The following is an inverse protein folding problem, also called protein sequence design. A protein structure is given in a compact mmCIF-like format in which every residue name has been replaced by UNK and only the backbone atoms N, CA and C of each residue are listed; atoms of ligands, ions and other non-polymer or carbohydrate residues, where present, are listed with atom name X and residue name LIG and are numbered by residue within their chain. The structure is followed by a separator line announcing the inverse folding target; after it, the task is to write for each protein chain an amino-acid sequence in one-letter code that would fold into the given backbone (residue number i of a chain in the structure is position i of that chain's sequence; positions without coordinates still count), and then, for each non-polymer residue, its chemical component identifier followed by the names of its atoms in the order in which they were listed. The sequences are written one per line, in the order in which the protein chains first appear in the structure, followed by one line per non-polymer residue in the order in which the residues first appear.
data_IF_937193709592
#
_entry.id   IF_937193709592
#
_cell.length_a   1.000
_cell.length_b   1.000
_cell.length_c   1.000
_cell.angle_alpha   90.00
_cell.angle_beta   90.00
_cell.angle_gamma   90.00
#
_symmetry.space_group_name_H-M   'P 1'
#
loop_
_entity.id
_entity.type
_entity.pdbx_description
1 polymer ?
#
# COMPACT_ATOMS: atom_id res chain seq x y z
N UNK A 1 -2.05 -12.80 -23.88
CA UNK A 1 -0.83 -12.61 -23.36
C UNK A 1 0.18 -13.20 -23.93
N UNK A 2 1.61 -12.62 -24.24
CA UNK A 2 2.31 -12.96 -24.95
C UNK A 2 2.59 -12.19 -26.26
N UNK A 3 2.66 -11.34 -26.27
CA UNK A 3 3.48 -10.36 -27.53
C UNK A 3 4.90 -10.04 -27.77
N UNK A 4 5.69 -10.35 -26.76
CA UNK A 4 6.89 -10.78 -26.56
C UNK A 4 7.35 -9.13 -25.86
N UNK A 5 6.75 -8.19 -26.31
CA UNK A 5 6.62 -6.70 -25.74
C UNK A 5 7.93 -7.22 -24.33
N UNK A 6 8.90 -5.96 -24.07
CA UNK A 6 9.95 -5.56 -23.07
C UNK A 6 9.70 -4.35 -23.23
N UNK A 7 9.55 -4.03 -21.44
CA UNK A 7 9.71 -2.55 -20.76
C UNK A 7 11.01 -2.74 -19.88
N UNK A 8 11.26 -1.33 -19.79
CA UNK A 8 12.01 -1.30 -18.71
C UNK A 8 10.89 -0.25 -17.51
N UNK A 9 11.31 -0.79 -15.99
CA UNK A 9 10.25 -0.51 -14.83
C UNK A 9 10.99 0.05 -14.00
N UNK A 10 10.58 0.84 -13.65
CA UNK A 10 11.27 2.59 -12.42
C UNK A 10 10.72 1.54 -11.08
N UNK A 11 11.25 1.59 -10.13
CA UNK A 11 10.82 1.12 -8.98
C UNK A 11 10.31 2.60 -8.76
N UNK A 12 8.48 2.74 -7.62
CA UNK A 12 8.17 3.71 -7.04
C UNK A 12 8.14 3.57 -5.57
N UNK A 13 7.61 2.46 -5.35
CA UNK A 13 8.29 2.65 -3.74
C UNK A 13 7.98 0.78 -3.35
N UNK A 14 8.19 0.69 -2.17
CA UNK A 14 7.90 -0.69 -1.97
C UNK A 14 7.69 -0.93 -0.66
N UNK A 15 7.14 -2.07 0.20
CA UNK A 15 7.06 -2.23 1.73
C UNK A 15 7.85 -3.86 1.90
N UNK A 16 8.32 -3.69 2.86
CA UNK A 16 8.88 -4.79 2.83
C UNK A 16 7.78 -5.77 3.89
N UNK A 17 7.58 -4.68 4.61
CA UNK A 17 6.73 -5.43 5.56
C UNK A 17 5.55 -6.38 5.44
N UNK A 18 4.72 -5.99 3.88
CA UNK A 18 4.08 -6.71 3.31
C UNK A 18 4.92 -7.71 1.95
N UNK A 19 6.23 -7.34 1.81
CA UNK A 19 6.44 -8.46 0.55
C UNK A 19 6.11 -7.61 -0.81
N UNK A 20 5.89 -5.97 -0.90
CA UNK A 20 5.11 -5.99 -1.77
C UNK A 20 5.96 -4.44 -2.57
N UNK A 21 5.98 -4.56 -3.27
CA UNK A 21 6.38 -3.16 -4.70
C UNK A 21 5.82 -3.07 -6.06
N UNK A 22 5.62 -1.96 -6.01
CA UNK A 22 5.33 -0.91 -6.91
C UNK A 22 6.07 -1.03 -8.07
N UNK A 23 5.89 -0.76 -9.42
CA UNK A 23 6.53 -0.41 -10.72
C UNK A 23 5.76 0.14 -11.54
N UNK A 24 6.29 1.61 -12.28
CA UNK A 24 5.44 1.70 -13.69
C UNK A 24 6.84 1.50 -14.60
N UNK A 25 5.51 1.10 -15.53
CA UNK A 25 6.00 0.98 -16.96
C UNK A 25 5.85 1.87 -17.86
N UNK A 26 6.59 3.16 -18.87
CA UNK A 26 6.41 3.96 -19.64
C UNK A 26 5.84 3.40 -21.18
N UNK A 27 4.97 2.92 -20.93
CA UNK A 27 3.83 2.43 -22.04
C UNK A 27 2.14 3.08 -21.81
N UNK A 28 1.12 2.90 -23.11
CA UNK A 28 -0.31 3.33 -23.05
C UNK A 28 -0.90 2.23 -23.31
N UNK A 29 -1.97 1.97 -22.86
CA UNK A 29 -3.23 1.19 -23.36
C UNK A 29 -2.84 -0.33 -23.32
N UNK A 30 -2.09 -0.32 -21.96
CA UNK A 30 -2.31 -1.65 -21.26
C UNK A 30 -3.20 -2.34 -20.89
N UNK A 31 -3.70 -3.93 -21.07
CA UNK A 31 -4.68 -4.09 -20.73
C UNK A 31 -4.43 -4.23 -18.77
N UNK A 32 -5.42 -4.56 -18.20
CA UNK A 32 -5.16 -4.23 -16.84
C UNK A 32 -6.13 -5.60 -16.01
N UNK A 33 -6.52 -5.73 -14.62
CA UNK A 33 -7.50 -6.98 -14.17
C UNK A 33 -8.36 -6.01 -13.48
N UNK A 34 -9.51 -6.12 -13.04
CA UNK A 34 -9.89 -5.88 -11.86
C UNK A 34 -9.64 -6.51 -10.59
N UNK A 35 -9.73 -5.59 -9.49
CA UNK A 35 -9.55 -6.02 -8.40
C UNK A 35 -10.71 -6.46 -7.49
N UNK A 36 -11.02 -7.83 -6.97
CA UNK A 36 -12.13 -7.95 -6.30
C UNK A 36 -11.82 -7.75 -4.84
N UNK A 37 -12.63 -8.77 -4.08
CA UNK A 37 -12.84 -8.25 -2.57
C UNK A 37 -12.46 -9.84 -1.77
N UNK A 38 -10.79 -9.45 -1.11
CA UNK A 38 -10.48 -10.53 0.02
C UNK A 38 -11.20 -11.16 1.18
N UNK A 39 -12.13 -10.13 1.55
CA UNK A 39 -12.72 -10.39 2.84
C UNK A 39 -13.85 -11.47 1.90
N UNK A 40 -14.40 -11.11 0.89
CA UNK A 40 -15.98 -12.24 0.15
C UNK A 40 -14.82 -13.33 0.25
N UNK A 41 -13.59 -13.88 -0.20
CA UNK A 41 -13.21 -15.40 -1.06
C UNK A 41 -13.48 -16.02 0.97
N UNK A 42 -13.73 -17.18 0.44
CA UNK A 42 -14.14 -18.73 1.52
C UNK A 42 -13.25 -19.58 1.27
N UNK A 43 -13.04 -20.69 2.45
CA UNK A 43 -12.42 -21.80 2.08
C UNK A 43 -13.01 -22.51 1.18
N UNK A 44 -12.72 -23.33 -0.17
CA UNK A 44 -13.30 -24.33 -1.19
C UNK A 44 -13.49 -23.21 -2.26
N UNK A 45 -13.73 -22.02 -2.47
CA UNK A 45 -13.84 -21.30 -3.28
C UNK A 45 -12.63 -21.62 -4.47
N UNK A 46 -12.91 -21.94 -5.73
CA UNK A 46 -12.15 -22.18 -6.80
C UNK A 46 -11.29 -20.89 -7.17
N UNK A 47 -9.74 -20.97 -7.52
CA UNK A 47 -9.26 -20.00 -8.12
C UNK A 47 -8.11 -20.49 -8.62
N UNK A 48 -7.39 -19.57 -9.29
CA UNK A 48 -6.03 -19.14 -10.65
C UNK A 48 -5.18 -19.16 -10.31
N UNK A 49 -3.98 -19.67 -10.53
CA UNK A 49 -2.69 -19.07 -9.72
C UNK A 49 -2.00 -18.47 -11.41
N UNK A 50 -1.65 -17.37 -11.82
CA UNK A 50 -0.87 -17.25 -12.93
C UNK A 50 0.11 -16.62 -12.33
N UNK A 51 1.49 -16.76 -13.02
CA UNK A 51 2.59 -17.02 -13.21
C UNK A 51 3.30 -17.23 -13.87
N UNK A 52 4.98 -17.04 -14.22
CA UNK A 52 6.22 -17.60 -15.00
C UNK A 52 6.89 -18.42 -14.05
N UNK A 53 6.47 -19.75 -13.70
CA UNK A 53 7.41 -20.62 -13.35
C UNK A 53 8.86 -20.94 -14.02
N UNK A 54 9.47 -20.96 -13.52
CA UNK A 54 10.40 -21.25 -14.28
C UNK A 54 10.90 -20.78 -15.86
N UNK A 55 10.62 -19.49 -15.86
CA UNK A 55 10.84 -19.08 -17.01
C UNK A 55 10.09 -19.79 -18.36
N UNK A 56 9.00 -20.55 -18.11
CA UNK A 56 8.24 -21.28 -19.43
C UNK A 56 7.44 -20.47 -20.26
N UNK A 57 7.07 -19.21 -19.75
CA UNK A 57 6.47 -18.11 -20.62
C UNK A 57 4.89 -18.79 -20.23
N UNK A 58 4.35 -17.80 -19.43
CA UNK A 58 2.57 -17.91 -18.51
C UNK A 58 2.27 -18.90 -18.08
N UNK A 59 2.18 -18.88 -17.00
CA UNK A 59 1.77 -20.22 -16.65
C UNK A 59 0.28 -20.79 -16.16
N UNK A 60 -0.89 -21.14 -16.10
CA UNK A 60 -2.19 -20.89 -15.37
C UNK A 60 -2.09 -22.30 -14.34
N UNK A 61 -2.70 -22.58 -12.95
CA UNK A 61 -2.81 -23.67 -12.38
C UNK A 61 -4.00 -23.29 -11.66
N UNK A 62 -4.77 -24.27 -11.62
CA UNK A 62 -6.39 -24.12 -10.44
C UNK A 62 -5.81 -24.69 -9.10
N UNK A 63 -6.76 -24.93 -8.16
CA UNK A 63 -6.74 -24.87 -6.89
C UNK A 63 -7.77 -24.19 -6.93
N UNK A 64 -8.10 -24.59 -4.68
CA UNK A 64 -8.99 -23.93 -4.07
C UNK A 64 -8.23 -22.73 -3.16
N UNK A 65 -8.88 -22.33 -2.61
CA UNK A 65 -8.64 -21.68 -0.81
C UNK A 65 -9.00 -23.02 0.14
N UNK A 66 -7.72 -22.76 0.53
CA UNK A 66 -7.86 -24.00 1.18
C UNK A 66 -7.79 -22.96 3.00
N UNK A 67 -7.22 -22.13 3.15
CA UNK A 67 -7.02 -21.22 4.57
C UNK A 67 -6.95 -19.83 4.48
N UNK A 68 -7.35 -18.66 4.96
CA UNK A 68 -7.34 -17.37 5.26
C UNK A 68 -5.98 -16.97 6.35
N UNK A 69 -5.87 -15.80 6.28
CA UNK A 69 -5.15 -15.55 7.56
C UNK A 69 -4.09 -16.43 8.21
N UNK A 70 -3.60 -16.67 7.45
CA UNK A 70 -1.99 -17.62 7.77
C UNK A 70 -1.14 -16.40 8.08
N UNK A 71 -0.16 -17.30 9.33
CA UNK A 71 1.22 -16.64 9.63
C UNK A 71 2.03 -17.54 9.09
N UNK A 72 2.96 -17.40 8.44
CA UNK A 72 4.28 -18.65 8.09
C UNK A 72 5.31 -18.23 8.69
N UNK A 73 5.79 -17.16 8.82
CA UNK A 73 6.94 -16.76 9.76
C UNK A 73 7.74 -16.36 8.74
N UNK A 74 7.75 -16.05 7.54
CA UNK A 74 8.89 -15.75 6.38
C UNK A 74 9.03 -14.44 6.27
N UNK A 75 8.50 -13.53 6.89
CA UNK A 75 8.99 -11.89 6.96
C UNK A 75 9.82 -12.16 7.77
N UNK A 76 10.14 -12.75 8.66
CA UNK A 76 10.85 -12.37 9.87
C UNK A 76 10.20 -11.41 10.93
N UNK A 77 10.90 -11.34 12.29
CA UNK A 77 10.18 -10.87 13.04
C UNK A 77 11.17 -9.84 13.45
N UNK A 78 11.35 -8.86 12.67
CA UNK A 78 12.69 -7.72 12.60
C UNK A 78 11.97 -6.72 12.85
N UNK A 79 10.76 -6.37 13.06
CA UNK A 79 9.85 -4.90 14.01
C UNK A 79 8.35 -5.18 14.33
N UNK A 80 8.05 -6.20 14.88
CA UNK A 80 6.73 -6.61 15.10
C UNK A 80 5.51 -5.88 14.58
N UNK A 81 5.91 -5.45 13.52
CA UNK A 81 4.91 -4.63 12.12
C UNK A 81 4.99 -5.17 11.30
N UNK A 82 5.27 -6.36 10.86
CA UNK A 82 5.04 -7.44 9.85
C UNK A 82 3.77 -8.20 9.62
N UNK A 83 3.11 -7.45 8.56
CA UNK A 83 1.68 -7.79 8.46
C UNK A 83 1.81 -10.03 7.06
N UNK A 84 1.53 -10.85 8.08
CA UNK A 84 1.78 -12.00 7.56
C UNK A 84 0.36 -12.48 7.78
N UNK A 85 -0.57 -12.44 7.07
CA UNK A 85 -2.19 -13.14 6.98
C UNK A 85 -2.69 -13.39 5.58
N UNK A 86 -1.77 -14.46 4.99
CA UNK A 86 -1.54 -15.18 3.81
C UNK A 86 -3.29 -15.89 3.55
N UNK A 87 -3.69 -15.57 2.20
CA UNK A 87 -4.44 -16.93 1.61
C UNK A 87 -4.11 -18.01 1.35
N UNK A 88 -3.78 -19.00 1.86
CA UNK A 88 -3.51 -20.37 1.74
C UNK A 88 -4.03 -20.82 0.63
N UNK A 89 -3.81 -21.80 -0.57
CA UNK A 89 -4.04 -22.37 -2.02
C UNK A 89 -3.51 -23.14 -1.75
N UNK A 90 -3.74 -24.55 -2.58
CA UNK A 90 -3.75 -25.90 -2.98
C UNK A 90 -2.97 -25.55 -4.70
N UNK A 91 -3.37 -24.43 -5.29
CA UNK A 91 -3.07 -24.24 -6.28
C UNK A 91 -1.49 -24.71 -6.42
N UNK A 92 -0.86 -25.01 -8.09
CA UNK A 92 0.89 -25.10 -8.12
C UNK A 92 1.24 -23.99 -7.75
N UNK A 93 1.75 -23.61 -7.03
CA UNK A 93 2.63 -22.26 -7.36
C UNK A 93 4.29 -22.99 -6.60
N UNK A 94 5.33 -22.32 -7.82
CA UNK A 94 6.48 -22.41 -7.82
C UNK A 94 7.66 -21.60 -7.92
N UNK A 95 8.63 -21.51 -7.69
CA UNK A 95 9.52 -20.42 -8.24
C UNK A 95 9.61 -19.58 -9.11
N UNK A 96 9.00 -18.45 -9.30
CA UNK A 96 8.70 -17.56 -10.62
C UNK A 96 7.25 -17.31 -10.44
N UNK A 97 6.51 -18.01 -9.73
CA UNK A 97 4.93 -16.86 -9.83
C UNK A 97 4.81 -15.78 -8.80
N UNK A 98 5.73 -15.77 -7.60
CA UNK A 98 6.30 -14.89 -7.39
C UNK A 98 5.39 -13.43 -7.58
N UNK A 99 4.68 -12.40 -7.09
CA UNK A 99 4.17 -11.65 -7.53
C UNK A 99 3.38 -11.57 -8.49
N UNK A 100 2.82 -12.91 -8.97
CA UNK A 100 1.93 -13.57 -10.16
C UNK A 100 0.72 -13.56 -9.34
N UNK A 101 -0.53 -13.69 -10.15
CA UNK A 101 -2.04 -13.11 -9.93
C UNK A 101 -2.42 -14.42 -9.11
N UNK A 102 -3.34 -14.18 -8.08
CA UNK A 102 -4.62 -15.25 -7.85
C UNK A 102 -5.77 -14.69 -7.97
N UNK A 103 -6.65 -15.36 -9.00
CA UNK A 103 -7.80 -14.69 -9.24
C UNK A 103 -9.21 -15.87 -9.01
N UNK A 104 -10.05 -15.43 -8.44
CA UNK A 104 -11.34 -16.09 -9.13
C UNK A 104 -11.64 -16.47 -10.00
N UNK A 105 -12.95 -17.30 -10.15
CA UNK A 105 -13.63 -17.50 -11.47
C UNK A 105 -14.45 -16.69 -12.62
N UNK A 106 -14.53 -15.53 -11.67
CA UNK A 106 -14.56 -13.96 -12.35
C UNK A 106 -13.30 -12.91 -13.43
N UNK A 107 -11.92 -13.80 -12.98
CA UNK A 107 -10.93 -13.26 -13.89
C UNK A 107 -10.30 -12.07 -12.91
N UNK A 108 -11.18 -11.78 -10.99
CA UNK A 108 -10.84 -10.52 -10.81
C UNK A 108 -9.75 -11.26 -9.60
N UNK A 109 -8.98 -10.57 -9.33
CA UNK A 109 -7.72 -10.34 -8.36
C UNK A 109 -8.15 -10.69 -7.03
N UNK A 110 -7.83 -11.48 -6.26
CA UNK A 110 -8.13 -11.70 -4.66
C UNK A 110 -6.91 -11.73 -4.32
N UNK A 111 -6.08 -11.78 -4.65
CA UNK A 111 -4.43 -12.03 -4.07
C UNK A 111 -2.81 -11.75 -4.73
N UNK A 112 -1.96 -11.35 -4.10
CA UNK A 112 -0.53 -11.79 -4.80
C UNK A 112 0.08 -12.96 -4.62
N UNK A 113 0.20 -13.99 -5.40
CA UNK A 113 1.35 -15.03 -4.77
C UNK A 113 2.59 -14.55 -4.30
N UNK A 114 2.84 -14.81 -3.33
CA UNK A 114 4.13 -14.65 -2.06
C UNK A 114 5.35 -15.62 -1.76
N UNK A 115 4.92 -16.66 -1.72
CA UNK A 115 5.56 -17.47 -1.20
C UNK A 115 4.68 -19.31 -1.14
N UNK A 116 5.73 -20.00 -0.71
CA UNK A 116 5.31 -21.63 -0.56
C UNK A 116 5.91 -22.12 0.82
N UNK A 117 5.19 -22.99 0.98
CA UNK A 117 5.79 -23.87 2.43
C UNK A 117 6.37 -25.47 2.01
N UNK A 118 7.52 -25.05 2.06
CA UNK A 118 8.11 -26.41 1.45
C UNK A 118 9.23 -26.81 2.39
N UNK A 119 10.35 -28.22 2.44
CA UNK A 119 11.65 -28.20 2.36
C UNK A 119 12.17 -28.61 1.98
N UNK A 120 11.90 -28.51 0.20
CA UNK A 120 12.49 -29.12 -0.69
C UNK A 120 12.80 -27.92 -1.71
N UNK A 121 12.28 -26.76 -1.60
CA UNK A 121 12.36 -25.78 -2.48
C UNK A 121 11.05 -26.03 -3.35
N UNK A 122 10.43 -26.97 -3.64
CA UNK A 122 9.32 -26.84 -4.02
C UNK A 122 8.11 -26.82 -4.02
N UNK A 123 6.51 -26.83 -4.59
CA UNK A 123 5.51 -27.09 -4.03
C UNK A 123 5.01 -28.40 -3.51
N UNK A 124 4.48 -28.49 -2.34
CA UNK A 124 4.16 -29.61 -1.57
C UNK A 124 2.36 -29.27 -0.89
N UNK A 125 1.87 -28.70 -1.74
CA UNK A 125 0.13 -28.23 -0.90
C UNK A 125 0.13 -27.11 -0.19
N UNK A 126 1.23 -26.40 -0.25
CA UNK A 126 0.79 -25.20 0.91
C UNK A 126 1.68 -23.83 0.15
N UNK A 127 0.21 -23.30 -0.52
CA UNK A 127 0.99 -22.05 -1.71
C UNK A 127 0.41 -20.81 -0.53
N UNK A 128 1.13 -19.69 -0.65
CA UNK A 128 0.45 -18.29 0.08
C UNK A 128 0.33 -17.20 -1.22
N UNK A 129 -0.67 -16.46 -0.86
CA UNK A 129 -1.01 -15.26 -1.59
C UNK A 129 -1.37 -14.07 -0.61
N UNK A 130 -0.21 -12.81 -0.57
CA UNK A 130 -1.22 -11.53 0.31
C UNK A 130 -2.42 -11.01 -0.59
N UNK A 131 -4.09 -10.71 0.46
CA UNK A 131 -5.04 -10.30 0.26
C UNK A 131 -4.65 -9.36 -0.47
N UNK A 132 -6.02 -9.04 -1.80
CA UNK A 132 -5.79 -7.65 -2.52
C UNK A 132 -6.78 -6.82 -1.57
N UNK A 133 -7.25 -6.62 -0.75
CA UNK A 133 -7.59 -5.53 0.01
C UNK A 133 -6.14 -4.87 0.81
N UNK A 134 -5.21 -5.64 1.55
CA UNK A 134 -4.06 -5.22 1.57
C UNK A 134 -3.47 -4.53 0.11
N UNK A 135 -3.09 -5.34 -0.48
CA UNK A 135 -2.55 -4.95 -1.73
C UNK A 135 -3.37 -3.12 -2.32
N UNK A 136 -4.14 -3.19 -2.14
CA UNK A 136 -4.78 -2.14 -2.70
C UNK A 136 -4.01 -0.60 -2.22
N UNK A 137 -4.04 -1.07 -0.42
CA UNK A 137 -4.35 -0.32 0.67
C UNK A 137 -2.40 0.11 0.58
N UNK A 138 -1.59 -0.83 -0.19
CA UNK A 138 -0.31 -0.75 -0.24
C UNK A 138 -0.09 0.00 -1.46
N UNK A 139 -0.66 -0.08 -2.73
CA UNK A 139 -0.06 0.29 -3.28
C UNK A 139 -1.14 2.19 -3.49
N UNK A 140 -1.88 2.60 -3.49
CA UNK A 140 -2.37 3.37 -2.61
C UNK A 140 -1.25 4.53 -1.78
N UNK A 141 -0.89 3.72 -1.07
CA UNK A 141 -0.05 4.60 0.16
C UNK A 141 1.10 4.76 -0.84
N UNK A 142 2.32 4.03 -1.48
CA UNK A 142 2.90 3.72 -2.45
C UNK A 142 2.99 4.69 -3.64
N UNK A 143 2.00 5.13 -4.36
CA UNK A 143 1.29 6.29 -5.23
C UNK A 143 1.26 7.24 -4.62
N UNK A 144 0.61 7.99 -3.09
CA UNK A 144 0.00 8.93 -2.35
C UNK A 144 1.40 9.79 -1.79
N UNK A 145 2.21 8.60 -1.02
CA UNK A 145 2.99 8.85 0.05
C UNK A 145 4.38 8.47 -0.56
N UNK A 146 4.56 7.63 -1.38
CA UNK A 146 6.29 6.77 -1.61
C UNK A 146 6.20 5.81 -0.83
N UNK A 147 5.69 5.85 0.37
CA UNK A 147 5.70 4.77 1.53
C UNK A 147 4.24 4.55 2.34
N UNK A 148 4.63 3.09 2.56
CA UNK A 148 2.97 2.43 3.45
C UNK A 148 3.15 3.65 4.89
N UNK A 149 1.96 4.13 5.27
CA UNK A 149 1.70 4.55 6.81
C UNK A 149 0.69 4.11 7.23
N UNK A 150 0.88 3.31 8.27
CA UNK A 150 0.22 1.71 9.10
C UNK A 150 -0.48 2.82 10.38
N UNK A 151 -1.48 2.66 10.32
CA UNK A 151 -2.31 2.86 11.80
C UNK A 151 -1.92 1.42 12.82
N UNK A 152 -2.53 1.76 13.69
CA UNK A 152 -2.24 0.69 15.16
C UNK A 152 -2.72 1.10 16.28
N UNK A 153 -3.44 -0.12 16.65
CA UNK A 153 -3.98 0.20 17.80
C UNK A 153 -2.98 0.82 19.15
N UNK A 154 -1.77 0.12 19.42
CA UNK A 154 -1.27 0.30 20.24
C UNK A 154 -1.51 -0.80 21.21
N UNK A 155 -1.37 -2.34 20.96
CA UNK A 155 -1.45 -2.94 21.95
C UNK A 155 -0.41 -4.15 21.73
N UNK A 156 -0.19 -5.17 22.82
CA UNK A 156 -0.25 -6.24 22.97
C UNK A 156 -1.04 -7.48 23.03
N UNK A 157 -0.83 -8.61 22.08
CA UNK A 157 -2.01 -9.04 21.66
C UNK A 157 -1.30 -10.64 21.36
N UNK A 158 -1.91 -11.35 22.09
CA UNK A 158 -1.78 -13.07 21.78
C UNK A 158 -3.50 -13.54 20.98
N UNK A 159 -3.18 -14.86 19.97
CA UNK A 159 -4.30 -15.27 20.00
C UNK A 159 -5.27 -16.26 21.03
N UNK A 160 -6.36 -16.05 20.91
CA UNK A 160 -7.16 -16.85 21.89
C UNK A 160 -6.53 -18.92 22.03
N UNK A 161 -6.05 -19.07 22.92
CA UNK A 161 -5.90 -20.16 22.69
C UNK A 161 -7.37 -21.59 24.20
N UNK A 162 -7.06 -22.60 23.70
CA UNK A 162 -7.88 -22.76 25.00
C UNK A 162 -7.21 -23.07 26.34
N UNK A 163 -5.94 -23.04 26.52
CA UNK A 163 -5.36 -22.73 27.62
C UNK A 163 -5.37 -21.23 27.90
N UNK A 164 -5.07 -20.27 27.03
CA UNK A 164 -5.47 -18.91 27.60
C UNK A 164 -7.34 -18.56 27.30
N UNK A 165 -8.25 -19.16 27.34
CA UNK A 165 -9.36 -19.09 27.46
C UNK A 165 -9.91 -20.04 28.88
N UNK A 166 -9.17 -20.44 29.27
CA UNK A 166 -9.27 -21.68 31.06
C UNK A 166 -8.59 -20.59 31.54
N UNK A 167 -7.05 -20.17 31.31
CA UNK A 167 -6.52 -19.45 32.57
C UNK A 167 -7.01 -18.15 32.63
N UNK A 168 -8.11 -17.60 31.61
CA UNK A 168 -8.63 -16.19 32.15
C UNK A 168 -10.16 -16.05 32.13
N UNK A 169 -10.48 -17.01 32.16
CA UNK A 169 -12.47 -17.84 32.09
C UNK A 169 -13.20 -16.83 31.16
N UNK A 170 -12.08 -16.84 30.08
CA UNK A 170 -12.82 -16.21 28.53
C UNK A 170 -14.51 -17.40 28.14
N UNK A 171 -15.27 -16.47 27.59
CA UNK A 171 -16.40 -17.00 27.01
C UNK A 171 -16.28 -17.14 25.74
N UNK A 172 -14.89 -17.16 25.00
CA UNK A 172 -14.53 -17.30 23.67
C UNK A 172 -13.83 -18.10 23.38
N UNK A 173 -13.58 -18.77 22.67
CA UNK A 173 -12.58 -20.41 21.97
C UNK A 173 -11.78 -19.28 21.16
N UNK A 174 -12.12 -18.32 20.28
CA UNK A 174 -11.33 -17.44 18.94
C UNK A 174 -11.53 -16.00 19.56
N UNK A 175 -10.32 -15.17 18.58
CA UNK A 175 -10.13 -13.85 18.95
C UNK A 175 -9.00 -13.95 19.06
N UNK A 176 -8.44 -12.01 19.86
CA UNK A 176 -7.05 -12.05 19.93
C UNK A 176 -7.28 -11.14 21.09
N UNK A 177 -6.64 -11.68 22.34
CA UNK A 177 -6.81 -11.38 23.86
C UNK A 177 -5.60 -10.47 23.74
N UNK A 178 -6.22 -9.05 24.68
CA UNK A 178 -5.51 -8.69 24.78
C UNK A 178 -4.63 -7.85 26.32
N UNK A 179 -3.09 -8.46 26.05
CA UNK A 179 -2.20 -8.67 27.27
C UNK A 179 -2.00 -7.36 27.68
N UNK A 180 -1.90 -6.20 27.06
CA UNK A 180 -1.43 -4.74 27.46
C UNK A 180 -1.93 -3.82 26.57
N UNK A 181 -2.37 -3.11 26.96
CA UNK A 181 -2.91 -1.38 26.31
C UNK A 181 -1.12 -0.66 26.52
N UNK A 182 -1.19 0.00 25.40
CA UNK A 182 -0.28 0.95 25.36
C UNK A 182 -0.61 2.30 25.94
N UNK A 183 0.13 3.25 27.17
CA UNK A 183 -0.32 4.48 27.37
C UNK A 183 0.16 5.91 26.08
N UNK A 184 -1.65 6.05 26.15
CA UNK A 184 -1.18 7.23 24.80
C UNK A 184 -2.06 6.61 23.58
N UNK A 185 -2.34 5.20 23.45
CA UNK A 185 -2.25 4.49 22.55
C UNK A 185 -4.08 5.12 21.71
N UNK A 186 -3.84 4.46 20.44
CA UNK A 186 -5.56 4.54 19.94
C UNK A 186 -6.46 3.49 20.85
N UNK A 187 -6.01 2.49 21.54
CA UNK A 187 -6.93 1.57 22.13
C UNK A 187 -7.39 1.84 23.66
N UNK A 188 -5.98 3.01 24.41
CA UNK A 188 -6.65 3.39 25.50
C UNK A 188 -7.29 4.70 25.31
N UNK A 189 -7.28 5.34 24.35
CA UNK A 189 -8.18 6.17 24.35
C UNK A 189 -9.95 5.91 24.38
N UNK A 190 -9.79 4.79 23.30
CA UNK A 190 -11.21 3.88 23.14
C UNK A 190 -11.76 3.42 24.19
N UNK A 191 -11.16 3.09 25.12
CA UNK A 191 -11.42 2.92 26.66
C UNK A 191 -11.33 1.01 26.50
N UNK A 192 -10.33 0.47 25.64
CA UNK A 192 -9.56 -1.01 25.60
C UNK A 192 -9.12 -1.41 26.61
N UNK A 193 -8.99 -2.12 27.46
CA UNK A 193 -9.12 -2.83 28.68
C UNK A 193 -7.73 -4.18 28.23
N UNK A 194 -6.74 -4.17 29.39
CA UNK A 194 -6.14 -5.56 29.35
C UNK A 194 -7.20 -6.55 29.96
N UNK A 195 -7.38 -7.88 29.07
CA UNK A 195 -8.26 -8.77 29.39
C UNK A 195 -9.64 -8.74 28.38
N UNK A 196 -9.29 -7.87 27.55
CA UNK A 196 -10.29 -7.27 26.57
C UNK A 196 -9.93 -8.60 25.15
N UNK A 197 -11.11 -8.91 24.64
CA UNK A 197 -10.90 -10.37 23.47
C UNK A 197 -11.09 -9.77 22.38
N UNK A 198 -10.79 -9.19 21.11
CA UNK A 198 -10.68 -8.58 20.50
C UNK A 198 -11.59 -9.25 19.34
N UNK A 199 -13.17 -8.93 18.90
CA UNK A 199 -13.63 -10.12 17.85
C UNK A 199 -13.72 -9.84 16.85
N UNK A 200 -13.98 -8.64 16.63
CA UNK A 200 -14.35 -8.10 15.59
C UNK A 200 -13.54 -6.43 14.85
N UNK A 201 -13.43 -6.17 13.65
CA UNK A 201 -12.85 -5.22 12.74
C UNK A 201 -14.07 -4.38 11.82
N UNK A 202 -14.26 -3.28 12.31
CA UNK A 202 -15.62 -3.04 11.18
C UNK A 202 -16.53 -3.98 10.94
N UNK A 203 -17.11 -4.41 11.58
CA UNK A 203 -17.80 -5.80 11.49
C UNK A 203 -17.39 -7.15 11.17
N UNK A 204 -15.96 -7.04 10.29
CA UNK A 204 -15.71 -8.53 10.02
C UNK A 204 -14.57 -9.31 11.43
N UNK A 205 -15.34 -10.59 11.39
CA UNK A 205 -14.81 -11.34 12.50
C UNK A 205 -13.64 -11.25 11.99
N UNK A 206 -13.11 -11.44 13.53
CA UNK A 206 -11.69 -12.14 14.17
C UNK A 206 -11.16 -12.78 14.59
N UNK A 207 -10.60 -13.75 14.11
CA UNK A 207 -10.32 -14.95 14.72
C UNK A 207 -9.01 -15.16 15.64
N UNK A 208 -7.96 -14.57 15.05
CA UNK A 208 -6.40 -14.56 15.46
C UNK A 208 -5.55 -13.30 15.27
N UNK A 209 -5.12 -13.41 15.83
CA UNK A 209 -3.85 -12.09 15.39
C UNK A 209 -3.46 -11.68 14.40
N UNK A 210 -2.89 -12.56 13.19
CA UNK A 210 -2.74 -12.29 11.54
C UNK A 210 -4.10 -11.54 10.94
N UNK A 211 -4.81 -11.62 11.00
CA UNK A 211 -6.89 -11.31 10.64
C UNK A 211 -6.77 -9.98 11.53
N UNK A 212 -6.74 -9.65 12.80
CA UNK A 212 -6.41 -8.59 13.35
C UNK A 212 -5.33 -7.40 12.66
N UNK A 213 -4.32 -7.94 12.39
CA UNK A 213 -3.15 -7.16 12.00
C UNK A 213 -3.11 -6.70 10.77
N UNK A 214 -3.89 -7.66 9.63
CA UNK A 214 -4.03 -7.31 8.35
C UNK A 214 -5.68 -6.12 8.17
N UNK A 215 -6.45 -6.47 8.65
CA UNK A 215 -7.66 -5.13 8.81
C UNK A 215 -6.96 -4.30 9.51
N UNK A 216 -6.33 -4.08 10.85
CA UNK A 216 -5.85 -2.64 11.27
C UNK A 216 -4.62 -2.23 10.29
N UNK A 217 -3.99 -3.02 9.65
CA UNK A 217 -2.77 -2.55 8.26
C UNK A 217 -3.64 -2.17 7.10
N UNK A 218 -4.67 -2.21 6.72
CA UNK A 218 -5.52 -1.74 5.89
C UNK A 218 -5.84 -0.20 6.19
N UNK A 219 -5.89 0.57 7.25
CA UNK A 219 -6.06 1.90 8.12
C UNK A 219 -4.28 2.59 7.91
N UNK A 220 -4.75 3.86 7.48
CA UNK A 220 -3.73 5.36 7.76
C UNK A 220 -3.80 5.74 9.18
N UNK A 221 -3.09 6.19 9.85
CA UNK A 221 -2.93 6.81 10.86
C UNK A 221 -4.27 7.92 10.43
N UNK A 222 -4.71 8.36 11.90
CA UNK A 222 -6.02 9.22 12.35
C UNK A 222 -7.44 8.06 11.20
N UNK A 223 -7.29 7.60 11.07
CA UNK A 223 -8.48 6.43 10.54
C UNK A 223 -9.18 6.07 12.17
N UNK A 224 -10.29 6.31 11.87
CA UNK A 224 -11.39 5.61 13.26
C UNK A 224 -12.30 4.24 12.33
N UNK A 225 -11.64 3.39 13.20
CA UNK A 225 -12.19 1.57 13.10
C UNK A 225 -13.02 1.39 14.04
N UNK A 226 -13.91 0.96 14.31
CA UNK A 226 -15.11 -0.07 14.68
C UNK A 226 -14.02 -0.72 15.26
N UNK A 227 -14.52 -1.20 17.09
CA UNK A 227 -13.31 -2.30 17.11
C UNK A 227 -14.09 -3.25 17.99
N UNK A 228 -14.85 -4.35 18.06
CA UNK A 228 -15.79 -4.85 18.85
C UNK A 228 -14.92 -5.57 20.15
N UNK A 229 -15.04 -5.92 21.37
CA UNK A 229 -14.56 -6.91 22.13
C UNK A 229 -15.38 -7.22 23.22
N UNK A 230 -14.94 -8.58 23.16
CA UNK A 230 -15.79 -9.19 24.55
C UNK A 230 -14.90 -8.77 25.71
N UNK A 231 -16.04 -8.41 26.44
CA UNK A 231 -15.12 -8.31 27.97
C UNK A 231 -15.82 -8.58 28.97
N UNK A 232 -15.65 -9.37 29.96
CA UNK A 232 -16.35 -10.47 31.16
C UNK A 232 -17.35 -11.04 29.68
N UNK A 233 -18.54 -10.86 29.97
CA UNK A 233 -20.04 -11.58 29.16
C UNK A 233 -20.28 -10.99 28.48
N UNK A 234 -20.00 -9.70 28.30
CA UNK A 234 -20.21 -8.35 27.38
C UNK A 234 -19.60 -8.11 26.61
N UNK A 235 -20.37 -7.72 24.91
CA UNK A 235 -19.40 -7.42 24.09
C UNK A 235 -19.75 -5.84 24.53
N UNK A 236 -18.28 -5.24 23.94
CA UNK A 236 -18.56 -3.57 23.80
C UNK A 236 -17.58 -3.21 22.46
N UNK A 237 -18.51 -1.99 22.05
CA UNK A 237 -18.41 -1.48 21.03
C UNK A 237 -17.51 -0.06 21.42
N UNK A 238 -15.98 -0.56 20.72
CA UNK A 238 -15.30 0.47 21.01
C UNK A 238 -15.16 1.79 19.23
N UNK A 239 -14.69 2.82 19.26
CA UNK A 239 -14.25 3.43 18.47
C UNK A 239 -12.45 4.21 18.35
N UNK A 240 -12.14 3.22 17.81
CA UNK A 240 -10.44 3.99 17.85
C UNK A 240 -9.56 4.69 16.56
N UNK A 241 -9.19 5.55 17.22
CA UNK A 241 -8.81 6.49 16.24
C UNK A 241 -6.98 6.08 15.90
N UNK A 242 -6.79 5.30 14.89
CA UNK A 242 -5.66 4.81 14.67
C UNK A 242 -4.33 6.11 14.68
N UNK A 243 -3.33 5.50 15.41
CA UNK A 243 -1.93 6.35 15.39
C UNK A 243 -0.91 5.57 14.35
N UNK A 244 -0.05 5.96 14.11
CA UNK A 244 1.61 5.56 13.89
C UNK A 244 2.41 4.79 15.01
N UNK A 245 3.35 4.87 14.81
CA UNK A 245 4.74 3.84 15.26
C UNK A 245 5.02 5.62 16.25
N UNK A 246 5.07 6.76 15.87
CA UNK A 246 5.31 7.30 16.83
C UNK A 246 4.21 8.04 17.83
N UNK A 247 3.07 7.97 17.62
CA UNK A 247 1.47 7.55 18.37
C UNK A 247 0.53 9.13 17.34
N UNK A 248 1.45 9.65 16.19
CA UNK A 248 0.67 10.28 15.73
C UNK A 248 -0.63 10.15 14.90
N UNK A 249 -1.23 10.69 14.66
CA UNK A 249 -2.56 11.07 13.61
C UNK A 249 -1.98 11.31 11.97
N UNK A 250 -1.19 12.14 12.16
CA UNK A 250 -0.88 12.85 10.60
C UNK A 250 -0.30 12.19 9.46
N UNK A 251 -0.60 11.91 8.26
CA UNK A 251 -0.20 11.16 7.21
C UNK A 251 0.83 12.30 6.70
N UNK A 252 2.10 11.76 7.12
CA UNK A 252 3.36 12.22 6.33
C UNK A 252 3.03 12.42 5.08
N UNK A 253 3.38 13.40 4.53
CA UNK A 253 2.92 13.47 3.17
C UNK A 253 4.73 13.20 2.33
N UNK A 254 4.68 13.16 0.80
CA UNK A 254 5.47 12.66 -0.15
C UNK A 254 5.98 13.99 -0.14
N UNK A 255 4.84 15.26 -0.10
CA UNK A 255 4.82 16.41 -0.85
C UNK A 255 6.52 16.83 -0.51
N UNK A 256 7.61 17.13 -1.32
CA UNK A 256 8.82 17.65 -1.16
C UNK A 256 8.55 19.23 -1.75
N UNK A 257 8.10 20.24 -0.94
CA UNK A 257 8.35 21.41 -1.29
C UNK A 257 9.06 22.10 -1.36
N UNK A 258 10.48 22.56 -2.36
CA UNK A 258 11.46 22.94 -2.28
C UNK A 258 10.93 24.79 -2.58
N UNK A 259 11.96 25.38 -2.05
CA UNK A 259 12.07 27.03 -2.65
C UNK A 259 13.16 27.00 -3.58
N UNK A 260 13.27 27.22 -4.71
CA UNK A 260 14.41 27.39 -6.05
C UNK A 260 13.75 29.07 -6.86
N UNK A 261 15.03 29.43 -6.51
CA UNK A 261 14.88 31.29 -7.21
C UNK A 261 13.90 31.39 -7.14
N UNK A 262 12.89 31.34 -5.36
CA UNK A 262 11.93 32.37 -4.90
C UNK A 262 10.06 31.56 -5.36
N UNK A 263 10.78 30.79 -6.32
CA UNK A 263 9.19 29.48 -6.02
C UNK A 263 9.20 28.60 -5.74
N UNK A 264 7.92 28.41 -5.12
CA UNK A 264 7.88 27.34 -3.80
C UNK A 264 6.93 25.97 -4.91
N UNK A 265 8.07 25.14 -4.79
CA UNK A 265 7.25 23.81 -6.10
C UNK A 265 7.36 22.68 -5.53
N UNK A 266 6.02 22.10 -5.82
CA UNK A 266 5.58 20.73 -5.49
C UNK A 266 5.34 19.70 -6.16
N UNK A 267 6.21 18.38 -5.96
CA UNK A 267 5.52 17.30 -6.46
C UNK A 267 4.06 17.31 -6.60
N UNK A 268 3.29 16.82 -7.92
CA UNK A 268 2.44 16.75 -8.07
C UNK A 268 2.29 15.08 -7.46
N UNK A 269 0.82 15.14 -6.99
CA UNK A 269 0.37 13.16 -6.93
C UNK A 269 0.37 12.34 -8.30
N UNK A 270 0.58 10.98 -8.11
CA UNK A 270 0.37 10.69 -9.37
C UNK A 270 -1.12 10.16 -9.48
N UNK A 271 -2.46 10.42 -8.45
CA UNK A 271 -3.54 10.50 -8.94
C UNK A 271 -3.92 11.91 -9.71
N UNK A 272 -3.09 13.07 -9.69
CA UNK A 272 -3.23 14.40 -10.00
C UNK A 272 -2.80 13.92 -11.28
N UNK A 273 -1.49 13.29 -11.64
CA UNK A 273 -0.49 13.25 -13.01
C UNK A 273 -1.93 12.67 -13.54
N UNK A 274 -2.45 11.52 -13.52
CA UNK A 274 -3.04 10.75 -13.85
C UNK A 274 -4.54 11.28 -14.76
N UNK A 275 -5.13 12.26 -13.59
CA UNK A 275 -6.37 13.06 -13.96
C UNK A 275 -6.03 14.39 -14.90
N UNK A 276 -5.01 14.59 -14.90
CA UNK A 276 -4.51 15.96 -16.10
C UNK A 276 -3.88 14.79 -17.09
N UNK A 277 -3.38 13.47 -17.23
CA UNK A 277 -2.79 12.87 -18.69
C UNK A 277 -1.64 13.53 -19.35
N UNK A 278 -0.29 13.39 -17.79
CA UNK A 278 0.62 13.75 -17.62
C UNK A 278 1.58 12.43 -17.35
N UNK A 279 2.57 12.00 -17.93
CA UNK A 279 3.55 11.29 -17.21
C UNK A 279 4.70 12.16 -15.60
N UNK A 280 4.78 13.08 -16.10
CA UNK A 280 5.42 13.88 -14.70
C UNK A 280 5.28 15.70 -14.97
N UNK A 281 5.49 16.00 -13.55
CA UNK A 281 5.86 17.19 -13.69
C UNK A 281 5.93 18.43 -12.34
N UNK A 282 5.85 19.25 -12.26
CA UNK A 282 6.38 20.67 -10.91
C UNK A 282 4.70 21.09 -11.21
N UNK A 283 4.28 20.66 -9.92
CA UNK A 283 3.33 22.61 -9.56
C UNK A 283 4.25 23.83 -8.37
N UNK A 284 3.94 24.91 -9.46
CA UNK A 284 4.22 26.03 -9.23
C UNK A 284 3.43 26.57 -8.45
N UNK A 285 3.21 26.20 -6.95
CA UNK A 285 2.31 26.87 -6.14
C UNK A 285 2.32 28.34 -6.10
N UNK A 286 3.71 29.05 -5.43
CA UNK A 286 3.83 30.37 -4.99
C UNK A 286 5.01 30.66 -5.80
N UNK A 287 4.56 31.81 -6.72
CA UNK A 287 6.30 32.93 -6.87
C UNK A 287 6.41 34.10 -6.92
N UNK A 288 7.55 34.19 -5.87
CA UNK A 288 8.00 35.48 -5.81
C UNK A 288 8.54 36.21 -6.55
N UNK A 289 8.67 37.53 -6.66
CA UNK A 289 9.23 38.92 -7.50
C UNK A 289 10.79 38.20 -7.52
N UNK A 290 11.39 37.42 -8.71
CA UNK A 290 12.07 37.14 -9.34
C UNK A 290 12.71 36.55 -10.61
N UNK A 291 13.11 35.80 -10.98
CA UNK A 291 13.58 35.42 -12.69
C UNK A 291 12.29 34.51 -13.03
N UNK A 292 11.58 33.27 -12.06
CA UNK A 292 10.34 33.09 -12.89
C UNK A 292 9.22 33.99 -13.39
N UNK A 293 9.09 35.49 -12.20
CA UNK A 293 7.39 36.05 -12.14
C UNK A 293 8.55 36.97 -13.73
N UNK A 294 9.48 37.36 -13.71
CA UNK A 294 9.87 38.11 -14.99
C UNK A 294 9.86 37.84 -16.26
N UNK A 295 9.74 35.76 -16.17
CA UNK A 295 9.68 35.50 -17.22
C UNK A 295 8.13 35.46 -17.87
N UNK A 296 7.21 35.71 -17.12
CA UNK A 296 5.54 36.04 -17.29
C UNK A 296 5.20 34.90 -16.87
N UNK A 297 5.72 33.92 -15.94
CA UNK A 297 5.15 32.63 -15.43
C UNK A 297 4.19 33.22 -14.46
N UNK A 298 3.39 32.54 -14.12
CA UNK A 298 2.32 32.81 -12.54
C UNK A 298 2.27 31.80 -11.72
N UNK A 299 1.40 32.49 -10.70
CA UNK A 299 1.18 30.91 -9.95
C UNK A 299 0.27 29.94 -10.38
N UNK A 300 -0.05 29.00 -10.36
CA UNK A 300 -0.42 27.54 -10.72
C UNK A 300 0.18 27.40 -11.41
N UNK A 301 0.75 27.33 -12.46
CA UNK A 301 1.85 26.58 -13.96
C UNK A 301 2.50 25.51 -13.16
N UNK A 302 2.10 24.09 -14.24
CA UNK A 302 2.59 23.17 -14.47
C UNK A 302 3.73 22.73 -14.66
N UNK A 303 5.06 23.00 -14.67
CA UNK A 303 6.29 22.98 -15.38
C UNK A 303 6.54 21.20 -16.09
N UNK A 304 6.53 21.05 -17.13
CA UNK A 304 6.59 19.44 -17.49
C UNK A 304 7.75 19.36 -18.37
N UNK A 305 8.65 20.38 -19.21
CA UNK A 305 9.74 20.52 -19.52
C UNK A 305 10.47 21.35 -19.47
N UNK A 306 11.84 21.37 -19.12
CA UNK A 306 13.12 22.20 -19.37
C UNK A 306 13.88 21.91 -20.43
N UNK A 307 14.49 23.25 -21.63
CA UNK A 307 14.72 22.20 -23.27
C UNK A 307 14.24 21.23 -23.65
N UNK A 308 12.93 20.90 -23.69
CA UNK A 308 12.08 19.49 -24.42
C UNK A 308 12.36 18.28 -23.85
N UNK A 309 13.86 18.52 -21.98
CA UNK A 309 14.02 17.31 -20.97
C UNK A 309 12.87 17.01 -20.52
N UNK A 310 12.16 16.24 -20.51
CA UNK A 310 10.51 15.41 -19.04
C UNK A 310 11.27 16.19 -18.20
N UNK A 311 10.43 16.69 -17.27
CA UNK A 311 10.52 17.11 -16.05
C UNK A 311 9.34 15.61 -14.80
N UNK A 312 10.00 14.91 -14.03
CA UNK A 312 9.40 13.92 -13.03
C UNK A 312 8.78 14.61 -12.12
N UNK A 313 9.25 14.97 -11.39
CA UNK A 313 9.28 15.80 -10.16
C UNK A 313 9.83 16.80 -9.54
N UNK A 314 10.01 17.27 -8.52
CA UNK A 314 10.93 18.13 -8.32
C UNK A 314 12.90 18.24 -7.95
N UNK A 315 12.82 16.91 -7.52
CA UNK A 315 13.97 16.39 -7.65
C UNK A 315 14.66 16.78 -8.55
N UNK A 316 13.96 15.90 -10.10
CA UNK A 316 14.63 15.97 -11.47
C UNK A 316 14.75 17.00 -11.80
N UNK A 317 13.85 18.19 -11.27
CA UNK A 317 13.88 19.96 -11.83
C UNK A 317 14.94 20.57 -11.91
N UNK A 318 15.28 20.29 -10.14
CA UNK A 318 16.57 20.64 -9.26
C UNK A 318 17.86 20.50 -10.03
N UNK A 319 17.57 19.01 -10.38
CA UNK A 319 19.29 18.49 -10.79
C UNK A 319 19.34 18.74 -12.09
N UNK A 320 18.03 18.85 -13.12
CA UNK A 320 17.99 19.59 -14.51
C UNK A 320 18.72 20.86 -13.92
N UNK A 321 18.20 22.15 -13.51
CA UNK A 321 18.43 23.36 -13.33
C UNK A 321 19.78 23.64 -12.86
N UNK A 322 20.58 22.53 -11.54
CA UNK A 322 21.63 22.78 -11.32
C UNK A 322 22.95 22.67 -12.15
N UNK A 323 22.91 22.49 -13.54
CA UNK A 323 23.99 22.28 -14.90
C UNK A 323 23.47 23.19 -15.65
N UNK A 324 22.47 23.81 -15.89
CA UNK A 324 21.67 24.94 -16.58
C UNK A 324 22.67 26.00 -16.85
N UNK A 325 22.91 27.06 -17.93
CA UNK A 325 23.40 28.43 -17.70
C UNK A 325 23.25 29.00 -19.25
N UNK A 326 22.77 30.10 -18.70
CA UNK A 326 22.28 30.76 -19.62
C UNK A 326 20.76 31.43 -19.98
N UNK A 327 20.37 30.93 -21.14
CA UNK A 327 18.89 31.16 -21.69
C UNK A 327 18.42 29.66 -21.65
N UNK A 328 17.45 28.97 -20.50
CA UNK A 328 16.61 28.45 -20.37
C UNK A 328 15.46 28.09 -21.26
N UNK A 329 14.75 27.30 -21.92
CA UNK A 329 13.48 27.16 -22.13
C UNK A 329 12.65 26.57 -21.21
N UNK A 330 11.38 26.88 -20.73
CA UNK A 330 10.39 25.98 -19.65
C UNK A 330 8.85 26.03 -20.27
N UNK A 331 8.19 24.87 -20.99
CA UNK A 331 7.10 24.22 -20.99
C UNK A 331 6.49 23.68 -20.45
N UNK A 332 4.94 23.63 -20.37
CA UNK A 332 4.02 23.66 -18.86
C UNK A 332 2.57 24.12 -19.69
N UNK A 333 1.70 24.13 -18.40
CA UNK A 333 0.77 24.81 -18.68
C UNK A 333 -0.23 25.16 -17.28
N UNK A 334 -1.47 25.82 -17.34
CA UNK A 334 -1.47 26.63 -15.56
C UNK A 334 -3.27 25.00 -15.12
N UNK A 335 -2.67 24.86 -14.34
CA UNK A 335 -3.61 23.92 -13.74
C UNK A 335 -5.36 24.97 -13.50
N UNK A 336 -6.25 23.96 -14.01
CA UNK A 336 -7.39 24.42 -14.30
C UNK A 336 -8.09 24.65 -15.63
N UNK A 337 -6.90 25.46 -16.13
CA UNK A 337 -7.49 25.81 -17.61
C UNK A 337 -6.47 25.20 -18.82
N UNK A 338 -5.09 24.39 -18.51
CA UNK A 338 -5.46 23.26 -19.40
C UNK A 338 -4.14 24.29 -20.82
N UNK A 339 -4.43 25.55 -20.45
CA UNK A 339 -3.51 26.79 -21.05
C UNK A 339 -2.16 26.81 -21.57
N UNK A 340 -1.55 26.33 -22.44
CA UNK A 340 -0.27 25.67 -22.62
C UNK A 340 0.89 27.22 -22.33
N UNK A 341 1.86 27.48 -21.67
CA UNK A 341 3.27 28.34 -21.43
C UNK A 341 4.37 27.68 -21.78
N UNK A 342 4.72 28.58 -22.78
CA UNK A 342 6.43 28.66 -23.03
C UNK A 342 6.65 29.70 -23.01
N UNK A 343 7.95 29.39 -22.10
CA UNK A 343 8.98 30.54 -21.16
C UNK A 343 10.34 30.54 -21.29
N UNK A 344 10.64 32.06 -21.76
CA UNK A 344 12.49 32.01 -21.75
C UNK A 344 12.78 32.36 -20.51
N UNK A 345 13.41 31.97 -19.83
CA UNK A 345 14.37 32.60 -18.55
C UNK A 345 16.08 32.50 -18.49
N UNK A 346 16.58 33.62 -18.19
CA UNK A 346 17.68 33.55 -17.96
C UNK A 346 18.10 33.12 -16.75
N UNK A 347 18.64 31.78 -16.78
CA UNK A 347 19.20 31.15 -15.47
C UNK A 347 20.48 31.30 -15.20
#
# INVERSE_FOLDING_TARGET
MNNNQRFYAKLIGRDPSTDLALLKIKSKNLPFMYYGDSDLVTPGDWVLAVGNPFNLNSTVTAGIVSAKARNIGVLGDRNSLDVEAFIQTDAAINPGNSGGALVNLEGELIGINSAIATLTGGYSGYSFAIPVNLVKKVMDDLLEFGKVQRGILGVRIVDVSAEIAEEQDLNVLQGVFVVYVNRGSAAEESGMEQGDVIISINNNPVNNVSELQEYVARHRPGTKIKVSVQRAENIKHLSCTLRDVEGSIEMKSRTVSYTIEGATLEDISYSELARLNIEGGVYMKYIQPGKWRKSGIKNDFIITHIDKVDIENVEDLNRTLEHKNGGILIEGFYKGSREKGVFGIMW
#
